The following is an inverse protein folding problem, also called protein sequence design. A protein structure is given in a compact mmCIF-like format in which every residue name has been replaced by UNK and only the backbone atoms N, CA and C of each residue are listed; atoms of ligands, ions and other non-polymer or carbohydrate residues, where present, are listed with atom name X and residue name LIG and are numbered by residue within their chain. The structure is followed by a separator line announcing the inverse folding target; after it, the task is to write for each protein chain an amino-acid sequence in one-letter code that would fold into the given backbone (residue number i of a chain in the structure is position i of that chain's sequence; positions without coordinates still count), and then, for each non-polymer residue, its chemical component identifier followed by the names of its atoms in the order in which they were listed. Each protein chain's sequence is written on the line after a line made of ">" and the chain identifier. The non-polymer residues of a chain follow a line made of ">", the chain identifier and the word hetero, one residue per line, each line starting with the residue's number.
data_IF_689111526822
#
_entry.id   IF_689111526822
#
_cell.length_a   1.000
_cell.length_b   1.000
_cell.length_c   1.000
_cell.angle_alpha   90.00
_cell.angle_beta   90.00
_cell.angle_gamma   90.00
#
_symmetry.space_group_name_H-M   'P 1'
#
loop_
_entity.id
_entity.type
_entity.pdbx_description
1 polymer ?
#
# COMPACT_ATOMS: atom_id res chain seq x y z
N UNK A 1 -2.32 9.46 7.17
CA UNK A 1 -1.66 8.40 8.27
C UNK A 1 -0.78 8.21 7.30
N UNK A 2 0.71 7.53 7.51
CA UNK A 2 1.70 6.99 6.86
C UNK A 2 2.03 5.56 7.75
N UNK A 3 1.92 4.85 6.94
CA UNK A 3 2.22 3.10 7.43
C UNK A 3 3.52 3.15 6.34
N UNK A 4 5.08 2.90 7.03
CA UNK A 4 5.99 2.09 6.08
C UNK A 4 6.33 1.03 6.17
N UNK A 5 6.23 0.39 5.27
CA UNK A 5 6.57 -1.11 5.06
C UNK A 5 7.87 -1.41 5.02
N UNK A 6 8.77 -2.17 5.40
CA UNK A 6 10.20 -2.34 5.14
C UNK A 6 10.45 -3.89 4.57
N UNK A 7 11.32 -4.57 4.09
CA UNK A 7 11.83 -5.45 3.88
C UNK A 7 11.30 -6.40 3.14
N UNK A 8 10.99 -7.02 3.03
CA UNK A 8 10.06 -8.39 2.19
C UNK A 8 8.93 -8.26 2.60
N UNK A 9 7.56 -8.33 1.62
CA UNK A 9 6.38 -8.44 2.07
C UNK A 9 5.95 -10.02 0.80
N UNK A 10 5.76 -11.36 2.02
CA UNK A 10 5.94 -12.68 1.48
C UNK A 10 4.22 -12.89 1.89
N UNK A 11 4.31 -14.09 1.88
CA UNK A 11 3.51 -15.42 2.56
C UNK A 11 3.79 -15.39 3.90
N UNK A 12 4.52 -15.48 4.26
CA UNK A 12 5.13 -15.64 5.82
C UNK A 12 4.83 -14.14 6.93
N UNK A 13 4.96 -12.93 6.24
CA UNK A 13 4.51 -11.72 6.62
C UNK A 13 3.32 -11.39 6.34
N UNK A 14 2.52 -12.02 5.74
CA UNK A 14 1.03 -11.13 5.13
C UNK A 14 0.24 -10.87 6.02
N UNK A 15 0.14 -12.13 6.98
CA UNK A 15 -1.22 -11.99 7.98
C UNK A 15 -0.63 -10.99 9.13
N UNK A 16 0.38 -10.48 9.17
CA UNK A 16 0.81 -9.93 10.09
C UNK A 16 0.81 -7.93 9.67
N UNK A 17 1.02 -8.13 8.17
CA UNK A 17 0.62 -7.03 7.14
C UNK A 17 -0.79 -6.21 7.59
N UNK A 18 -1.85 -8.14 7.37
CA UNK A 18 -3.24 -7.47 7.41
C UNK A 18 -3.80 -6.89 8.53
N UNK A 19 -3.30 -7.71 9.39
CA UNK A 19 -3.63 -6.93 11.23
C UNK A 19 -3.18 -5.13 11.29
N UNK A 20 -2.52 -5.50 11.11
CA UNK A 20 -1.90 -3.69 10.94
C UNK A 20 -2.64 -3.20 10.04
N UNK A 21 -2.79 -2.95 8.49
CA UNK A 21 -3.66 -2.68 8.15
C UNK A 21 -5.06 -2.17 8.42
N UNK A 22 -5.67 -3.38 8.95
CA UNK A 22 -7.05 -3.45 9.32
C UNK A 22 -7.27 -2.42 10.08
N UNK A 23 -6.33 -2.67 11.49
CA UNK A 23 -6.41 -1.42 12.74
C UNK A 23 -5.67 -0.29 12.01
N UNK A 24 -5.07 0.34 11.12
CA UNK A 24 -4.96 1.53 10.95
C UNK A 24 -6.40 1.98 10.04
N UNK A 25 -6.78 0.76 9.19
CA UNK A 25 -8.33 1.65 8.71
C UNK A 25 -9.28 1.70 9.88
N UNK A 26 -9.33 0.85 11.02
CA UNK A 26 -10.23 1.03 11.87
C UNK A 26 -10.48 2.50 12.51
N UNK A 27 -8.92 3.21 12.60
CA UNK A 27 -8.89 4.55 12.99
C UNK A 27 -9.14 5.53 12.63
N UNK A 28 -9.82 5.24 11.32
CA UNK A 28 -10.53 6.24 11.16
C UNK A 28 -9.78 7.09 9.66
N UNK A 29 -8.97 6.95 9.18
CA UNK A 29 -7.97 8.29 8.54
C UNK A 29 -8.67 8.49 6.78
N UNK A 30 -8.68 9.71 6.42
CA UNK A 30 -9.00 9.68 5.23
C UNK A 30 -8.09 9.25 4.27
N UNK A 31 -7.34 9.50 4.27
CA UNK A 31 -5.79 8.91 3.32
C UNK A 31 -5.02 8.31 3.88
N UNK A 32 -4.46 7.16 3.48
CA UNK A 32 -3.62 6.09 4.22
C UNK A 32 -2.57 6.20 3.21
N UNK A 33 -1.39 6.51 3.11
CA UNK A 33 -0.18 6.68 2.68
C UNK A 33 0.64 5.02 2.94
N UNK A 34 1.13 4.33 2.09
CA UNK A 34 1.92 3.28 2.01
C UNK A 34 2.89 3.40 1.65
N UNK A 35 3.66 3.69 2.42
CA UNK A 35 5.34 4.04 2.08
C UNK A 35 6.55 2.92 2.07
N UNK A 36 6.59 2.92 0.41
CA UNK A 36 6.80 1.14 -0.02
C UNK A 36 8.46 1.57 -0.26
N UNK A 37 9.46 2.54 0.18
CA UNK A 37 10.48 2.61 -0.25
C UNK A 37 12.06 1.93 0.68
N UNK A 38 11.47 1.24 1.18
CA UNK A 38 12.34 0.45 2.09
C UNK A 38 11.73 -1.08 1.92
N UNK A 39 10.69 -1.31 1.17
CA UNK A 39 10.00 -2.56 0.88
C UNK A 39 11.30 -3.39 -0.67
N UNK A 40 11.79 -4.45 -0.08
CA UNK A 40 12.73 -4.73 -1.34
C UNK A 40 12.30 -5.81 -2.34
N UNK A 41 10.74 -6.61 -1.55
CA UNK A 41 10.39 -7.75 -2.36
C UNK A 41 8.68 -7.63 -1.77
N UNK A 42 8.00 -8.09 -2.84
CA UNK A 42 6.74 -8.76 -3.05
C UNK A 42 6.29 -9.44 -3.66
N UNK A 43 5.41 -10.42 -3.01
CA UNK A 43 4.73 -11.63 -3.94
C UNK A 43 3.30 -11.29 -4.24
N UNK A 44 2.91 -12.34 -5.08
CA UNK A 44 1.33 -11.99 -4.95
C UNK A 44 0.40 -12.37 -3.69
N UNK A 45 0.76 -12.40 -2.80
CA UNK A 45 0.28 -12.78 -1.30
C UNK A 45 0.10 -11.35 -0.54
N UNK A 46 1.58 -10.80 -0.71
CA UNK A 46 1.74 -9.53 -0.96
C UNK A 46 0.40 -8.40 -1.46
N UNK A 47 0.81 -8.49 -2.48
CA UNK A 47 -0.03 -7.33 -3.32
C UNK A 47 -1.24 -7.62 -2.91
N UNK A 48 -1.60 -9.30 -2.59
CA UNK A 48 -3.38 -9.37 -2.33
C UNK A 48 -3.92 -8.79 -1.19
N UNK A 49 -2.92 -8.79 -0.42
CA UNK A 49 -2.97 -7.73 1.02
C UNK A 49 -2.88 -6.24 0.92
N UNK A 50 -2.26 -5.65 0.19
CA UNK A 50 -2.39 -3.85 -0.46
C UNK A 50 -3.65 -3.82 -1.07
N UNK A 51 -4.24 -4.66 -2.00
CA UNK A 51 -5.45 -4.44 -2.60
C UNK A 51 -6.97 -4.59 -1.76
N UNK A 52 -6.60 -5.64 -1.04
CA UNK A 52 -8.02 -5.68 -0.35
C UNK A 52 -7.92 -4.20 0.64
N UNK A 53 -6.38 -3.79 1.16
CA UNK A 53 -6.75 -2.61 2.16
C UNK A 53 -7.64 -1.60 1.40
N UNK A 54 -6.82 -1.58 0.44
CA UNK A 54 -7.25 -0.58 -1.35
C UNK A 54 -8.67 -0.37 -1.55
N UNK A 55 -9.38 -1.77 -1.36
CA UNK A 55 -10.97 -1.93 -1.52
C UNK A 55 -11.85 -1.19 -0.43
N UNK A 56 -11.43 -1.89 0.38
CA UNK A 56 -12.28 -1.56 1.84
C UNK A 56 -11.99 -0.22 2.01
N UNK A 57 -11.07 0.73 2.26
CA UNK A 57 -10.87 1.91 2.13
C UNK A 57 -11.46 2.24 0.86
N UNK A 58 -11.94 2.62 0.03
CA UNK A 58 -12.40 2.51 -0.89
C UNK A 58 -14.38 2.74 -1.16
N UNK A 59 -14.67 1.32 -0.55
CA UNK A 59 -16.07 1.33 -0.26
C UNK A 59 -16.26 1.79 1.02
N UNK A 60 -15.64 2.82 1.60
CA UNK A 60 -16.12 3.52 2.94
C UNK A 60 -15.50 5.27 2.45
N UNK A 61 -15.31 5.58 1.37
CA UNK A 61 -15.09 6.39 1.09
C UNK A 61 -13.71 7.08 1.44
N UNK A 62 -12.66 6.96 1.46
CA UNK A 62 -11.77 6.59 2.06
C UNK A 62 -10.77 6.07 0.83
N UNK A 63 -9.39 6.96 1.10
CA UNK A 63 -8.31 6.81 -0.05
C UNK A 63 -7.11 5.92 0.35
N UNK A 64 -5.98 4.61 -0.31
CA UNK A 64 -5.01 4.44 -0.20
C UNK A 64 -3.80 4.84 -1.01
N UNK A 65 -3.23 5.37 -0.79
CA UNK A 65 -1.84 6.29 -1.75
C UNK A 65 -0.47 4.39 -1.95
N UNK A 66 -0.51 4.50 -2.65
CA UNK A 66 1.15 3.87 -2.54
C UNK A 66 2.26 5.12 -2.88
N UNK A 67 3.39 4.99 -1.91
CA UNK A 67 4.77 5.92 -2.05
C UNK A 67 5.79 5.45 -2.60
N UNK A 68 6.54 5.95 -2.87
CA UNK A 68 7.82 5.43 -3.87
C UNK A 68 7.92 3.76 -3.33
N UNK A 69 7.53 3.32 -4.73
CA UNK A 69 7.70 2.21 -4.65
C UNK A 69 9.04 1.74 -5.14
N UNK A 70 9.69 0.62 -4.73
CA UNK A 70 10.89 0.33 -5.05
C UNK A 70 11.34 -0.22 -6.83
N UNK A 71 12.06 -0.03 -7.71
CA UNK A 71 11.52 -0.83 -8.78
C UNK A 71 11.40 -2.49 -9.03
N UNK A 72 11.87 -3.25 -8.34
CA UNK A 72 11.10 -4.72 -7.79
C UNK A 72 9.97 -4.30 -7.81
N UNK A 73 9.31 -3.68 -6.55
CA UNK A 73 7.94 -3.40 -6.16
C UNK A 73 6.97 -3.18 -7.39
N UNK A 74 7.82 -1.84 -7.50
CA UNK A 74 7.07 -1.36 -9.03
C UNK A 74 6.59 -2.37 -10.29
N UNK A 75 7.82 -3.05 -10.35
CA UNK A 75 7.46 -4.15 -11.76
C UNK A 75 6.33 -5.33 -11.33
N UNK A 76 6.40 -5.40 -10.23
CA UNK A 76 5.35 -6.31 -9.36
C UNK A 76 3.64 -5.53 -9.96
N UNK A 77 3.44 -4.24 -9.65
CA UNK A 77 2.34 -3.93 -10.11
C UNK A 77 2.19 -4.09 -11.56
N UNK A 78 3.17 -3.54 -12.07
CA UNK A 78 3.12 -3.10 -13.41
C UNK A 78 2.55 -4.64 -14.58
N UNK A 79 3.08 -5.42 -13.41
CA UNK A 79 2.93 -7.20 -14.45
C UNK A 79 1.46 -7.23 -14.16
N UNK A 80 1.07 -6.89 -12.97
CA UNK A 80 -0.63 -7.03 -12.57
C UNK A 80 -1.74 -6.64 -12.84
N UNK A 81 -1.18 -5.20 -13.63
CA UNK A 81 -1.88 -4.44 -13.98
C UNK A 81 -2.45 -3.08 -12.90
N UNK A 82 -2.03 -3.30 -11.85
CA UNK A 82 -2.16 -2.95 -10.49
C UNK A 82 -1.55 -1.49 -10.38
N UNK A 83 -0.62 -0.91 -11.36
CA UNK A 83 -0.08 0.14 -11.11
C UNK A 83 -0.97 1.72 -11.79
N UNK A 84 -1.88 0.55 -12.72
CA UNK A 84 -2.96 1.87 -13.47
C UNK A 84 -4.08 1.99 -12.53
N UNK A 85 -4.34 0.85 -11.60
CA UNK A 85 -5.86 1.06 -10.66
C UNK A 85 -5.35 1.48 -9.03
N UNK A 86 -4.43 1.13 -8.60
CA UNK A 86 -3.06 1.84 -7.49
C UNK A 86 -2.95 3.92 -7.95
N UNK A 87 -3.44 4.30 -6.63
CA UNK A 87 -2.74 5.79 -6.72
C UNK A 87 -1.69 5.34 -6.03
N UNK A 88 -0.41 5.94 -7.39
CA UNK A 88 1.14 6.22 -7.26
C UNK A 88 1.51 7.30 -7.16
N UNK A 89 2.27 7.34 -6.34
CA UNK A 89 3.53 8.84 -6.15
C UNK A 89 4.55 8.49 -5.88
N UNK A 90 5.73 9.80 -6.20
CA UNK A 90 6.68 9.15 -6.12
C UNK A 90 7.39 9.45 -4.76
N UNK A 91 7.11 10.76 -4.43
CA UNK A 91 6.96 10.91 -2.81
C UNK A 91 5.90 10.84 -2.05
N UNK A 92 6.45 10.65 -0.23
CA UNK A 92 5.17 11.01 0.73
C UNK A 92 4.58 12.20 0.60
N UNK A 93 5.83 13.41 0.20
CA UNK A 93 4.93 14.27 0.93
C UNK A 93 3.94 14.47 -0.37
N UNK A 94 4.04 14.06 -1.78
CA UNK A 94 2.90 14.77 -2.74
C UNK A 94 1.75 13.60 -2.00
N UNK A 95 1.52 12.34 -1.49
CA UNK A 95 0.39 12.06 -1.12
C UNK A 95 -0.25 12.25 -0.25
N UNK A 96 0.14 13.73 1.25
CA UNK A 96 0.05 13.88 2.57
C UNK A 96 -0.44 15.53 2.14
N UNK A 97 -0.01 15.77 0.86
CA UNK A 97 -0.33 17.63 0.01
C UNK A 97 -1.50 17.65 0.59
N UNK A 98 -2.46 18.51 1.08
CA UNK A 98 -3.94 19.21 0.65
C UNK A 98 -4.23 18.82 -0.76
N UNK A 99 -5.44 18.45 -0.91
CA UNK A 99 -6.15 18.28 -2.39
C UNK A 99 -6.30 19.66 -2.36
#
# INVERSE_FOLDING_TARGET
>A
MRIALEGELDYSSALTLDDELRRAELSGPRVMVLDLSALRFMDSTGLAIIVSSYKRMRRAGRKVVVAQPTNAVRRIFQLTGMLERLEVVETVAFAEAPA
#
